data_IF_037379137512
#
_entry.id   IF_037379137512
#
_cell.length_a   1.000
_cell.length_b   1.000
_cell.length_c   1.000
_cell.angle_alpha   90.00
_cell.angle_beta   90.00
_cell.angle_gamma   90.00
#
_symmetry.space_group_name_H-M   'P 1'
#
loop_
_entity.id
_entity.type
_entity.pdbx_description
1 polymer ?
#
# COMPACT_ATOMS: atom_id res chain seq x y z
N UNK A 1 22.40 -49.44 45.77
CA UNK A 1 22.77 -48.52 47.04
C UNK A 1 21.65 -47.31 46.65
N UNK A 2 21.15 -46.83 47.93
CA UNK A 2 20.13 -45.89 47.94
C UNK A 2 20.89 -44.39 47.42
N UNK A 3 20.34 -44.01 46.67
CA UNK A 3 20.00 -42.28 45.48
C UNK A 3 19.89 -41.63 47.05
N UNK A 4 21.18 -40.36 46.87
CA UNK A 4 21.03 -39.16 48.00
C UNK A 4 20.21 -38.63 47.80
N UNK A 5 19.45 -37.64 48.85
CA UNK A 5 18.37 -37.23 49.04
C UNK A 5 18.42 -35.67 48.14
N UNK A 6 17.05 -35.81 47.56
CA UNK A 6 16.91 -34.40 46.59
C UNK A 6 16.62 -33.31 47.40
N UNK A 7 17.17 -32.07 47.24
CA UNK A 7 16.92 -30.61 47.83
C UNK A 7 16.51 -29.60 47.17
N UNK A 8 15.62 -29.09 47.32
CA UNK A 8 15.21 -27.84 46.78
C UNK A 8 15.94 -26.88 46.12
N UNK A 9 16.98 -26.58 46.92
CA UNK A 9 17.86 -25.75 46.59
C UNK A 9 19.19 -25.89 45.70
N UNK A 10 19.14 -27.37 45.10
CA UNK A 10 19.78 -28.56 44.31
C UNK A 10 19.21 -27.94 42.87
N UNK A 11 17.73 -28.17 42.98
CA UNK A 11 17.27 -28.30 41.55
C UNK A 11 17.09 -26.73 41.24
N UNK A 12 16.74 -25.66 42.10
CA UNK A 12 17.34 -24.33 41.89
C UNK A 12 18.43 -24.17 41.87
N UNK A 13 19.98 -24.30 42.06
CA UNK A 13 20.65 -24.01 41.55
C UNK A 13 20.86 -24.84 40.15
N UNK A 14 20.37 -25.77 39.67
CA UNK A 14 20.34 -26.48 38.56
C UNK A 14 19.34 -25.57 37.77
N UNK A 15 18.62 -25.17 37.85
CA UNK A 15 18.06 -24.38 37.28
C UNK A 15 18.31 -23.44 36.75
N UNK A 16 19.18 -22.42 37.56
CA UNK A 16 19.90 -21.43 37.26
C UNK A 16 20.92 -21.65 36.71
N UNK A 17 21.74 -22.45 36.65
CA UNK A 17 22.74 -23.12 35.68
C UNK A 17 22.13 -23.46 34.21
N UNK A 18 21.06 -24.23 33.96
CA UNK A 18 20.47 -24.10 32.85
C UNK A 18 19.90 -22.56 32.18
N UNK A 19 19.59 -21.81 32.64
CA UNK A 19 18.78 -20.28 32.51
C UNK A 19 20.37 -19.55 32.12
N UNK A 20 21.44 -20.12 32.41
CA UNK A 20 22.11 -19.17 32.08
C UNK A 20 23.15 -19.73 30.79
N UNK A 21 23.19 -20.84 30.60
CA UNK A 21 23.39 -21.66 29.29
C UNK A 21 22.68 -21.31 28.16
N UNK A 22 21.05 -20.97 29.00
CA UNK A 22 20.09 -21.63 27.55
C UNK A 22 19.45 -20.07 27.34
N UNK A 23 19.51 -18.97 28.04
CA UNK A 23 18.86 -17.62 28.05
C UNK A 23 17.38 -17.92 28.97
N UNK A 24 17.24 -19.11 29.04
CA UNK A 24 15.47 -19.45 29.94
C UNK A 24 15.59 -20.75 30.60
N UNK A 25 14.68 -20.01 31.83
CA UNK A 25 14.39 -21.41 32.75
C UNK A 25 14.31 -23.33 32.09
N UNK A 26 14.10 -23.90 32.62
CA UNK A 26 13.94 -25.44 32.76
C UNK A 26 12.04 -25.94 32.62
N UNK A 27 11.79 -26.35 31.60
CA UNK A 27 10.35 -27.25 31.89
C UNK A 27 10.78 -28.51 32.05
N UNK A 28 9.54 -29.67 32.16
CA UNK A 28 9.63 -30.41 32.64
C UNK A 28 10.20 -31.61 31.53
N UNK A 29 10.18 -31.08 30.27
CA UNK A 29 10.52 -31.74 28.74
C UNK A 29 11.25 -31.46 28.37
N UNK A 30 12.38 -30.50 29.39
CA UNK A 30 14.14 -30.38 29.12
C UNK A 30 15.10 -31.54 29.39
N UNK A 31 14.33 -32.71 29.42
CA UNK A 31 15.29 -34.26 28.80
C UNK A 31 16.41 -33.93 30.58
N UNK A 32 17.40 -34.33 30.47
CA UNK A 32 18.79 -34.59 31.37
C UNK A 32 19.00 -33.53 31.67
N UNK A 33 19.09 -33.35 33.49
CA UNK A 33 19.74 -31.95 34.31
C UNK A 33 21.37 -32.86 34.02
N UNK A 34 21.89 -32.06 33.41
CA UNK A 34 23.86 -32.12 33.27
C UNK A 34 24.18 -32.34 34.64
N UNK A 35 23.68 -31.38 35.80
CA UNK A 35 24.64 -32.01 37.03
C UNK A 35 23.81 -33.01 37.63
N UNK A 36 23.15 -34.04 37.23
CA UNK A 36 22.20 -34.72 38.09
C UNK A 36 22.02 -36.42 37.31
N UNK A 37 21.81 -37.30 37.92
CA UNK A 37 21.28 -38.28 37.04
C UNK A 37 19.81 -39.05 37.24
N UNK A 38 19.20 -37.69 36.83
CA UNK A 38 17.91 -37.57 36.39
C UNK A 38 17.41 -36.23 35.52
N UNK A 39 15.92 -36.35 35.14
CA UNK A 39 15.50 -35.58 33.96
C UNK A 39 15.01 -34.38 34.57
N UNK A 40 14.39 -33.20 33.96
CA UNK A 40 13.34 -32.32 34.55
C UNK A 40 12.01 -32.95 34.74
N UNK A 41 11.46 -33.27 33.71
CA UNK A 41 10.50 -34.62 34.40
C UNK A 41 10.48 -35.18 35.63
N UNK A 42 11.51 -35.98 35.91
CA UNK A 42 11.83 -36.54 37.62
C UNK A 42 11.78 -35.99 38.42
N UNK A 43 12.55 -34.93 38.24
CA UNK A 43 12.27 -33.38 39.14
C UNK A 43 11.11 -32.91 39.84
N UNK A 44 10.56 -32.73 39.04
CA UNK A 44 8.82 -32.30 38.73
C UNK A 44 8.49 -33.01 39.78
N UNK A 45 8.15 -34.32 39.31
CA UNK A 45 7.44 -35.77 39.48
C UNK A 45 8.23 -35.39 41.22
N UNK A 46 9.41 -35.31 41.45
CA UNK A 46 9.59 -35.67 42.93
C UNK A 46 9.53 -34.17 43.49
N UNK A 47 9.22 -32.99 43.27
CA UNK A 47 8.86 -32.17 43.93
C UNK A 47 6.83 -32.13 44.22
N UNK A 48 6.27 -32.95 43.06
CA UNK A 48 5.21 -33.35 43.76
C UNK A 48 4.33 -34.17 44.11
N UNK A 49 4.93 -34.93 44.39
CA UNK A 49 4.84 -36.14 45.58
C UNK A 49 5.63 -36.50 46.59
N UNK A 50 6.38 -35.55 46.75
CA UNK A 50 7.92 -35.44 47.59
C UNK A 50 8.68 -36.83 48.13
N UNK A 51 9.28 -36.79 46.98
CA UNK A 51 10.20 -37.94 47.18
C UNK A 51 11.48 -37.77 46.98
N UNK A 52 12.38 -38.87 47.58
CA UNK A 52 14.10 -38.33 47.79
C UNK A 52 13.78 -37.37 48.77
N UNK A 53 13.29 -37.42 49.66
CA UNK A 53 13.50 -36.51 51.33
C UNK A 53 12.35 -34.56 50.54
N UNK A 54 12.38 -34.57 49.32
CA UNK A 54 11.46 -33.26 49.28
C UNK A 54 9.56 -33.16 50.03
N UNK A 55 9.25 -32.06 49.97
CA UNK A 55 8.15 -31.48 51.07
C UNK A 55 6.64 -32.07 50.28
N UNK A 56 7.23 -32.09 48.73
CA UNK A 56 5.97 -32.64 47.73
C UNK A 56 4.89 -31.46 47.56
N UNK A 57 4.12 -31.10 46.74
CA UNK A 57 2.96 -30.47 46.82
C UNK A 57 3.27 -29.34 46.17
N UNK A 58 4.49 -29.27 45.14
CA UNK A 58 4.52 -28.15 44.46
C UNK A 58 5.30 -28.51 43.08
N UNK A 59 5.66 -28.12 41.77
CA UNK A 59 5.53 -28.59 40.82
C UNK A 59 6.78 -27.42 40.28
N UNK A 60 8.03 -28.11 39.26
CA UNK A 60 8.82 -27.29 39.06
C UNK A 60 8.66 -25.88 38.30
N UNK A 61 7.88 -25.60 37.68
CA UNK A 61 6.92 -24.47 37.14
C UNK A 61 6.15 -23.26 38.17
N UNK A 62 5.84 -23.69 39.11
CA UNK A 62 5.52 -23.42 40.69
C UNK A 62 6.69 -22.69 41.52
N UNK A 63 7.48 -23.53 41.99
CA UNK A 63 8.82 -23.40 42.39
C UNK A 63 9.56 -22.31 41.67
N UNK A 64 9.92 -22.64 40.39
CA UNK A 64 10.39 -21.13 39.72
C UNK A 64 9.86 -19.95 39.58
N UNK A 65 8.26 -20.18 39.91
CA UNK A 65 7.82 -18.82 40.11
C UNK A 65 7.26 -18.32 41.09
N UNK A 66 7.54 -19.23 42.72
CA UNK A 66 7.62 -18.66 43.67
C UNK A 66 9.19 -18.00 44.44
N UNK A 67 10.37 -18.53 43.77
CA UNK A 67 11.77 -18.54 44.09
C UNK A 67 12.21 -17.40 42.67
N UNK A 68 12.11 -17.39 41.80
CA UNK A 68 12.78 -16.90 40.78
C UNK A 68 11.58 -16.06 39.79
N UNK A 69 10.42 -15.54 40.31
CA UNK A 69 9.85 -14.97 39.77
C UNK A 69 9.20 -15.55 37.94
N UNK A 70 9.62 -16.66 37.38
CA UNK A 70 9.45 -17.03 36.68
C UNK A 70 7.93 -17.14 35.85
N UNK A 71 7.61 -17.10 35.03
CA UNK A 71 6.46 -17.01 34.77
C UNK A 71 5.75 -18.46 34.49
N UNK A 72 4.78 -18.96 35.19
CA UNK A 72 3.94 -20.48 35.58
C UNK A 72 2.68 -19.93 34.12
N UNK A 73 2.95 -20.68 32.79
CA UNK A 73 2.10 -20.94 32.09
C UNK A 73 0.84 -21.18 32.43
N UNK A 74 0.68 -22.14 33.46
CA UNK A 74 -0.27 -22.99 33.97
C UNK A 74 -1.19 -21.75 34.92
N UNK A 75 -0.56 -21.05 35.30
CA UNK A 75 -0.89 -20.14 36.12
C UNK A 75 -1.04 -18.19 35.95
N UNK A 76 -1.53 -18.35 34.63
CA UNK A 76 -0.77 -16.97 34.55
C UNK A 76 -1.72 -15.98 35.27
N UNK A 77 -1.19 -14.94 35.60
CA UNK A 77 -1.89 -13.84 36.64
C UNK A 77 -2.80 -13.15 36.14
N UNK A 78 -3.80 -12.78 37.06
CA UNK A 78 -5.33 -12.25 36.84
C UNK A 78 -5.46 -10.89 36.10
N UNK A 79 -6.76 -11.03 35.00
CA UNK A 79 -6.38 -9.76 34.46
C UNK A 79 -7.63 -8.93 34.97
N UNK A 80 -7.48 -7.83 34.89
CA UNK A 80 -8.47 -6.76 35.17
C UNK A 80 -8.84 -6.00 33.83
N UNK A 81 -10.35 -5.49 33.73
CA UNK A 81 -10.84 -4.42 32.56
C UNK A 81 -10.03 -3.15 32.26
N UNK A 82 -9.86 -2.83 34.06
CA UNK A 82 -9.37 -1.68 33.60
C UNK A 82 -7.93 -1.63 33.63
N UNK A 83 -7.20 -2.69 33.72
CA UNK A 83 -5.97 -3.03 33.31
C UNK A 83 -5.34 -2.80 32.12
N UNK A 84 -6.49 -3.53 31.09
CA UNK A 84 -6.39 -4.00 30.16
C UNK A 84 -6.73 -2.13 28.62
N UNK A 85 -7.58 -1.37 29.37
CA UNK A 85 -7.97 -0.65 28.99
C UNK A 85 -6.79 0.81 28.93
N UNK A 86 -5.73 0.42 30.04
CA UNK A 86 -4.96 1.12 30.77
C UNK A 86 -3.62 0.94 29.76
N UNK A 87 -3.29 -0.12 29.25
CA UNK A 87 -2.72 -0.75 28.41
C UNK A 87 -2.96 -0.34 26.92
N UNK A 88 -3.82 -0.30 26.75
CA UNK A 88 -4.80 0.23 25.60
C UNK A 88 -4.70 1.87 25.43
N UNK A 89 -4.87 2.29 26.20
CA UNK A 89 -5.03 3.95 26.15
C UNK A 89 -3.40 4.39 26.01
N UNK A 90 -2.70 3.89 26.84
CA UNK A 90 -0.66 4.03 26.55
C UNK A 90 -0.77 3.68 25.17
N UNK A 91 -0.86 2.36 24.90
CA UNK A 91 -0.32 1.91 23.56
C UNK A 91 -1.13 3.27 22.54
N UNK A 92 -2.49 3.64 22.40
CA UNK A 92 -3.11 4.74 21.13
C UNK A 92 -2.01 5.73 21.93
N UNK A 93 -1.69 6.64 22.77
CA UNK A 93 -0.63 7.83 23.61
C UNK A 93 0.57 7.51 22.98
N UNK A 94 1.05 6.44 22.29
CA UNK A 94 2.48 6.62 22.31
C UNK A 94 2.06 6.31 20.23
N UNK A 95 1.57 5.84 19.93
CA UNK A 95 0.98 5.22 18.25
C UNK A 95 0.54 6.03 17.31
N UNK A 96 -0.62 6.13 18.57
CA UNK A 96 -1.78 6.87 17.49
C UNK A 96 -3.00 5.73 17.66
N UNK A 97 -2.63 4.82 17.73
CA UNK A 97 -3.48 3.56 17.01
C UNK A 97 -4.18 2.70 18.52
N UNK A 98 -5.20 2.57 18.35
CA UNK A 98 -5.65 1.50 19.24
C UNK A 98 -5.30 -0.30 18.88
N UNK A 99 -4.74 -0.63 20.06
CA UNK A 99 -4.45 -2.31 19.90
C UNK A 99 -5.12 -3.07 19.10
N UNK A 100 -5.15 -3.88 18.44
CA UNK A 100 -5.41 -5.60 18.15
C UNK A 100 -4.85 -6.39 19.04
N UNK A 101 -5.68 -7.59 18.14
CA UNK A 101 -4.93 -8.70 18.88
C UNK A 101 -3.91 -9.13 17.59
N UNK A 102 -3.30 -8.97 16.68
CA UNK A 102 -1.96 -8.68 15.81
C UNK A 102 -0.81 -7.90 16.41
N UNK A 103 -1.64 -7.01 17.03
CA UNK A 103 -0.13 -5.62 17.49
C UNK A 103 0.83 -6.45 18.29
N UNK A 104 0.73 -7.62 18.99
CA UNK A 104 1.99 -7.93 19.50
C UNK A 104 1.63 -8.26 20.87
N UNK A 105 3.48 -7.74 21.46
CA UNK A 105 3.80 -7.91 22.68
C UNK A 105 3.10 -6.07 23.53
N UNK A 106 3.06 -6.74 24.18
CA UNK A 106 2.37 -4.86 25.55
C UNK A 106 3.85 -4.41 26.13
N UNK A 107 3.70 -3.05 25.81
CA UNK A 107 5.27 -2.57 26.31
C UNK A 107 5.13 -2.22 27.78
N UNK A 108 6.67 -2.88 28.54
CA UNK A 108 6.75 -2.71 29.69
C UNK A 108 5.77 -3.66 30.50
N UNK A 109 5.51 -4.95 30.00
CA UNK A 109 5.06 -5.87 30.47
C UNK A 109 5.56 -7.48 29.88
N UNK A 110 6.31 -7.72 30.62
CA UNK A 110 7.27 -8.88 30.09
C UNK A 110 6.22 -9.96 30.16
N UNK A 111 5.83 -10.59 28.66
CA UNK A 111 5.13 -11.77 28.54
C UNK A 111 3.78 -11.31 28.30
N UNK A 112 3.41 -10.08 28.18
CA UNK A 112 1.89 -10.40 27.71
C UNK A 112 1.77 -9.72 26.21
N UNK A 113 1.44 -10.19 25.54
CA UNK A 113 0.62 -10.04 24.69
C UNK A 113 -0.75 -9.52 24.03
N UNK A 114 -1.50 -8.95 23.40
CA UNK A 114 -2.63 -8.52 22.71
C UNK A 114 -3.29 -9.67 22.50
N UNK A 115 -2.51 -10.43 21.64
CA UNK A 115 -3.28 -11.97 21.70
C UNK A 115 -3.72 -12.62 22.89
N UNK A 116 -2.86 -12.38 24.26
CA UNK A 116 -3.30 -13.27 25.37
C UNK A 116 -4.40 -12.65 25.54
N UNK A 117 -4.55 -11.64 25.61
CA UNK A 117 -5.78 -10.84 26.25
C UNK A 117 -6.98 -11.06 25.53
N UNK A 118 -7.10 -11.07 23.89
CA UNK A 118 -8.34 -11.13 23.28
C UNK A 118 -8.50 -12.53 23.52
N UNK A 119 -7.85 -13.73 23.81
CA UNK A 119 -8.59 -14.51 24.21
C UNK A 119 -8.78 -14.78 25.80
N UNK A 120 -8.38 -14.05 26.47
CA UNK A 120 -8.63 -13.70 27.54
C UNK A 120 -10.27 -13.49 27.97
N UNK A 121 -10.31 -12.02 26.96
CA UNK A 121 -11.44 -11.94 27.13
C UNK A 121 -12.81 -12.59 26.34
N UNK A 122 -12.29 -13.12 25.27
CA UNK A 122 -13.24 -14.49 24.78
C UNK A 122 -13.61 -15.27 25.02
N UNK A 123 -12.62 -16.25 26.29
CA UNK A 123 -12.94 -17.34 26.64
C UNK A 123 -13.08 -17.41 28.15
N UNK A 124 -12.61 -16.16 28.99
CA UNK A 124 -13.50 -15.77 30.14
C UNK A 124 -12.14 -16.10 30.98
N UNK A 125 -11.55 -16.26 30.70
CA UNK A 125 -10.20 -17.06 31.16
C UNK A 125 -9.37 -15.65 32.69
N UNK A 126 -8.20 -15.95 33.61
CA UNK A 126 -7.66 -14.90 34.20
C UNK A 126 -8.07 -13.85 34.55
N UNK A 127 -9.68 -14.59 35.18
CA UNK A 127 -10.74 -13.50 36.10
C UNK A 127 -11.65 -12.31 35.25
N UNK A 128 -11.53 -12.56 34.14
CA UNK A 128 -12.45 -12.12 33.38
C UNK A 128 -13.71 -13.00 32.87
N UNK A 129 -14.98 -12.18 32.60
CA UNK A 129 -16.33 -13.04 32.66
C UNK A 129 -16.45 -13.90 30.98
N UNK A 130 -15.48 -13.68 29.84
CA UNK A 130 -15.71 -14.43 28.73
C UNK A 130 -16.70 -13.47 28.15
N UNK A 131 -16.57 -14.23 26.34
CA UNK A 131 -17.94 -13.39 25.71
C UNK A 131 -17.97 -11.94 25.37
N UNK A 132 -16.39 -11.29 25.31
CA UNK A 132 -16.11 -10.39 24.98
C UNK A 132 -14.85 -10.17 23.97
N UNK A 133 -14.57 -9.72 23.09
CA UNK A 133 -13.37 -9.07 22.38
C UNK A 133 -12.72 -7.93 22.83
N UNK A 134 -11.54 -7.57 22.46
CA UNK A 134 -10.76 -5.96 22.62
C UNK A 134 -11.03 -4.96 21.99
N UNK A 135 -12.00 -5.65 20.60
CA UNK A 135 -12.92 -4.71 19.82
C UNK A 135 -14.00 -4.03 20.54
N UNK A 136 -14.46 -5.06 21.11
CA UNK A 136 -16.03 -4.72 21.54
C UNK A 136 -15.83 -3.94 22.87
N UNK A 137 -14.98 -4.42 23.73
CA UNK A 137 -14.06 -3.57 24.95
C UNK A 137 -14.08 -2.04 24.69
N UNK A 138 -13.05 -2.01 24.06
CA UNK A 138 -12.81 -0.36 23.59
C UNK A 138 -14.07 0.10 23.17
N UNK A 139 -15.14 -0.45 22.17
CA UNK A 139 -15.68 -0.14 21.23
C UNK A 139 -17.35 0.47 22.54
N UNK A 140 -17.03 -0.33 23.49
CA UNK A 140 -18.07 0.07 25.00
C UNK A 140 -17.32 1.33 25.70
N UNK A 141 -15.82 1.02 26.33
CA UNK A 141 -15.40 1.18 26.89
C UNK A 141 -14.70 3.32 26.46
N UNK A 142 -14.33 3.01 25.42
CA UNK A 142 -13.48 3.97 25.02
C UNK A 142 -14.00 4.81 23.33
N UNK A 143 -15.78 4.30 23.22
CA UNK A 143 -16.16 4.64 22.20
C UNK A 143 -15.23 4.51 20.64
N UNK A 144 -14.58 3.63 20.78
CA UNK A 144 -13.87 3.34 19.50
C UNK A 144 -14.37 2.60 18.56
N UNK A 145 -14.36 2.57 17.34
CA UNK A 145 -15.30 1.80 16.12
C UNK A 145 -14.75 0.81 15.97
N UNK A 146 -15.94 -0.41 16.53
CA UNK A 146 -15.80 -1.65 15.79
C UNK A 146 -16.09 -2.08 14.58
N UNK A 147 -15.18 -2.31 13.68
CA UNK A 147 -15.63 -2.13 12.31
C UNK A 147 -16.47 -4.24 11.98
N UNK A 148 -16.28 -4.80 13.11
CA UNK A 148 -17.32 -5.88 13.02
C UNK A 148 -18.91 -5.97 13.56
N UNK A 149 -18.97 -4.82 14.31
CA UNK A 149 -20.34 -4.07 14.48
C UNK A 149 -20.59 -3.05 14.25
N UNK A 150 -20.51 -2.65 12.91
CA UNK A 150 -20.56 -1.57 12.50
C UNK A 150 -22.51 -2.00 11.90
N UNK A 151 -23.10 -0.40 12.41
CA UNK A 151 -24.39 -0.16 11.58
C UNK A 151 -25.04 -0.86 10.94
N UNK A 152 -26.11 -1.49 10.14
CA UNK A 152 -26.57 -1.47 9.15
C UNK A 152 -26.48 -0.46 8.22
N UNK A 153 -26.50 -0.75 6.91
CA UNK A 153 -26.59 0.49 5.81
C UNK A 153 -27.73 0.32 5.00
N UNK A 154 -28.49 1.20 5.01
CA UNK A 154 -29.23 0.95 3.73
C UNK A 154 -29.17 1.67 2.65
N UNK A 155 -29.41 1.73 1.56
CA UNK A 155 -29.45 1.79 0.26
C UNK A 155 -30.24 3.75 0.56
N UNK A 156 -30.80 3.95 0.87
CA UNK A 156 -31.77 5.55 1.37
C UNK A 156 -30.38 6.40 1.78
N UNK A 157 -29.74 5.80 2.93
CA UNK A 157 -29.04 6.23 3.57
C UNK A 157 -27.48 6.88 2.74
N UNK A 158 -27.33 5.64 1.84
CA UNK A 158 -26.13 5.78 1.27
C UNK A 158 -26.50 6.63 -0.01
N UNK A 159 -27.56 6.48 -0.56
CA UNK A 159 -28.14 7.89 -1.29
C UNK A 159 -27.66 9.22 -1.09
N UNK A 160 -28.60 9.09 0.31
CA UNK A 160 -28.55 10.58 1.32
C UNK A 160 -27.33 11.03 1.36
N UNK A 161 -26.51 10.19 1.54
CA UNK A 161 -24.67 10.87 1.06
C UNK A 161 -24.28 10.84 -0.22
N UNK A 162 -24.52 10.60 -1.34
CA UNK A 162 -24.10 10.65 -2.33
C UNK A 162 -24.86 12.14 -3.19
N UNK A 163 -26.13 11.86 -2.75
CA UNK A 163 -26.79 13.15 -3.00
C UNK A 163 -26.05 14.52 -2.61
N UNK A 164 -25.84 14.40 -1.42
CA UNK A 164 -24.96 15.51 -0.68
C UNK A 164 -23.58 15.89 -1.16
N UNK A 165 -23.10 14.40 -1.86
CA UNK A 165 -21.77 14.50 -2.05
C UNK A 165 -21.56 15.32 -3.36
N UNK A 166 -22.74 15.11 -4.17
CA UNK A 166 -23.03 15.94 -5.35
C UNK A 166 -23.46 17.06 -5.59
N UNK A 167 -23.94 17.42 -4.98
CA UNK A 167 -24.74 19.09 -4.48
C UNK A 167 -23.74 19.67 -4.14
N UNK A 168 -22.11 19.18 -3.36
CA UNK A 168 -21.00 19.79 -2.47
C UNK A 168 -19.84 19.79 -3.96
N UNK A 169 -19.70 18.87 -4.97
CA UNK A 169 -18.89 18.70 -6.06
C UNK A 169 -19.07 18.91 -7.37
N UNK A 170 -20.71 18.87 -7.58
CA UNK A 170 -21.24 18.79 -8.82
C UNK A 170 -20.94 17.34 -9.14
N UNK A 171 -20.42 16.08 -9.07
CA UNK A 171 -20.21 15.27 -9.46
C UNK A 171 -20.32 13.80 -8.12
N UNK A 172 -21.16 13.15 -8.76
CA UNK A 172 -21.38 11.58 -8.29
C UNK A 172 -20.38 10.95 -7.53
N UNK A 173 -20.25 10.58 -6.50
CA UNK A 173 -19.40 9.89 -5.56
C UNK A 173 -19.00 8.69 -6.74
N UNK A 174 -17.72 8.06 -6.50
CA UNK A 174 -17.33 6.77 -6.88
C UNK A 174 -16.54 6.23 -5.54
N UNK A 175 -16.16 4.98 -6.42
CA UNK A 175 -15.55 3.99 -4.90
C UNK A 175 -13.95 4.55 -4.82
N UNK A 176 -13.71 5.42 -5.52
CA UNK A 176 -12.02 6.12 -5.33
C UNK A 176 -12.42 7.15 -5.11
N UNK A 177 -13.38 7.41 -4.57
CA UNK A 177 -13.41 8.71 -3.76
C UNK A 177 -13.17 8.57 -1.80
N UNK A 178 -13.13 9.64 -1.45
CA UNK A 178 -12.59 9.52 -0.12
C UNK A 178 -13.32 9.29 1.36
N UNK A 179 -13.40 9.98 2.39
CA UNK A 179 -14.36 9.69 3.30
C UNK A 179 -15.59 10.56 3.00
N UNK A 180 -16.56 9.46 3.81
CA UNK A 180 -17.96 10.29 3.52
C UNK A 180 -18.19 11.61 4.63
N UNK A 181 -18.37 12.77 3.82
CA UNK A 181 -18.41 14.03 4.65
C UNK A 181 -20.13 13.54 5.54
N UNK A 182 -19.71 14.05 7.04
CA UNK A 182 -21.01 13.97 7.89
C UNK A 182 -21.24 12.46 8.08
N UNK A 183 -20.69 11.44 7.79
CA UNK A 183 -20.52 9.84 8.24
C UNK A 183 -18.71 9.76 9.20
N UNK A 184 -18.65 10.09 10.23
CA UNK A 184 -17.41 9.62 10.51
C UNK A 184 -16.83 7.90 10.66
N UNK A 185 -16.08 8.02 10.10
CA UNK A 185 -15.54 6.44 9.48
C UNK A 185 -15.96 5.68 8.20
N UNK A 186 -17.16 6.28 7.59
CA UNK A 186 -17.17 5.82 6.49
C UNK A 186 -16.86 6.62 5.19
N UNK A 187 -16.54 5.29 4.31
CA UNK A 187 -15.75 6.15 2.95
C UNK A 187 -16.40 4.96 2.26
N UNK A 188 -16.52 5.77 0.91
CA UNK A 188 -16.89 5.34 -0.77
C UNK A 188 -16.48 3.81 -0.88
N UNK A 189 -15.23 3.73 -0.70
CA UNK A 189 -14.51 2.05 -0.82
C UNK A 189 -15.47 1.20 -0.44
N UNK A 190 -15.62 1.46 1.09
CA UNK A 190 -15.85 0.72 2.13
C UNK A 190 -17.49 0.43 2.11
N UNK A 191 -18.13 1.62 1.34
CA UNK A 191 -19.45 1.35 1.26
C UNK A 191 -19.66 0.43 -0.16
N UNK A 192 -18.47 0.70 -1.24
CA UNK A 192 -18.94 0.26 -2.62
C UNK A 192 -18.36 -1.17 -2.60
N UNK A 193 -17.42 -2.00 -1.54
CA UNK A 193 -17.24 -3.23 -1.10
C UNK A 193 -18.50 -3.60 0.13
N UNK A 194 -18.97 -3.03 0.48
CA UNK A 194 -20.38 -3.55 1.19
C UNK A 194 -21.13 -3.66 0.13
N UNK A 195 -21.59 -2.95 -0.74
CA UNK A 195 -22.48 -3.31 -2.19
C UNK A 195 -22.05 -4.56 -2.53
N UNK A 196 -20.77 -4.99 -3.03
CA UNK A 196 -20.27 -5.77 -4.00
C UNK A 196 -20.46 -6.97 -3.68
N UNK A 197 -20.36 -7.15 -1.85
CA UNK A 197 -19.93 -8.71 -1.14
C UNK A 197 -21.36 -8.81 -0.28
N UNK A 198 -22.11 -7.52 -0.07
CA UNK A 198 -23.44 -7.57 0.34
C UNK A 198 -23.32 -7.68 1.89
N UNK A 199 -22.79 -6.65 2.71
CA UNK A 199 -22.25 -6.80 4.04
C UNK A 199 -23.03 -4.99 4.70
N UNK A 200 -23.32 -5.26 6.15
CA UNK A 200 -23.87 -4.12 6.68
C UNK A 200 -25.44 -4.15 6.24
N UNK A 201 -26.19 -5.41 6.04
CA UNK A 201 -27.29 -5.24 5.75
C UNK A 201 -27.89 -5.25 4.26
N UNK A 202 -26.34 -4.80 2.94
CA UNK A 202 -27.04 -4.58 2.06
C UNK A 202 -26.97 -6.04 1.38
N UNK A 203 -27.96 -6.15 -0.36
CA UNK A 203 -27.61 -7.00 -1.30
C UNK A 203 -26.50 -7.17 -0.96
N UNK A 204 -25.95 -8.47 -1.98
CA UNK A 204 -24.48 -8.30 -2.73
C UNK A 204 -24.83 -8.26 -3.90
N UNK A 205 -23.91 -8.05 -4.91
CA UNK A 205 -24.09 -8.11 -6.98
C UNK A 205 -23.73 -6.22 -6.89
N UNK A 206 -24.39 -5.08 -6.21
CA UNK A 206 -24.36 -3.83 -6.04
C UNK A 206 -23.12 -2.76 -6.11
N UNK A 207 -23.55 -2.16 -6.63
CA UNK A 207 -22.36 -0.86 -6.37
C UNK A 207 -22.59 0.32 -6.45
N UNK A 208 -21.98 1.63 -5.92
CA UNK A 208 -22.24 2.62 -6.11
C UNK A 208 -23.06 3.16 -7.47
N UNK A 209 -22.14 3.19 -8.36
CA UNK A 209 -22.56 3.28 -9.79
C UNK A 209 -23.88 2.74 -10.48
N UNK A 210 -24.34 1.43 -9.54
CA UNK A 210 -25.23 0.64 -10.28
C UNK A 210 -26.19 1.33 -9.14
N UNK A 211 -26.12 1.73 -8.37
CA UNK A 211 -27.00 1.92 -7.22
C UNK A 211 -27.70 3.44 -7.51
N UNK A 212 -26.53 4.23 -8.00
CA UNK A 212 -26.79 5.75 -8.41
C UNK A 212 -27.75 5.47 -9.71
N UNK A 213 -26.99 4.79 -10.81
CA UNK A 213 -27.59 4.12 -11.92
C UNK A 213 -29.74 3.79 -11.90
N UNK A 214 -29.86 3.10 -11.07
CA UNK A 214 -30.78 2.73 -10.52
C UNK A 214 -32.04 3.58 -9.99
N UNK A 215 -31.35 4.72 -8.63
CA UNK A 215 -32.54 5.53 -8.10
C UNK A 215 -32.12 7.13 -8.60
N UNK A 216 -31.17 7.74 -9.36
CA UNK A 216 -30.49 8.60 -9.75
C UNK A 216 -30.53 8.93 -11.24
N UNK A 217 -31.02 8.00 -12.08
CA UNK A 217 -30.79 8.11 -13.57
C UNK A 217 -29.16 8.92 -14.28
N UNK A 218 -28.29 8.46 -13.47
CA UNK A 218 -26.68 8.43 -13.58
C UNK A 218 -26.26 7.45 -14.51
N UNK A 219 -25.88 7.92 -15.69
CA UNK A 219 -25.55 6.75 -16.66
C UNK A 219 -24.55 6.02 -16.07
N UNK A 220 -24.88 4.43 -16.01
CA UNK A 220 -23.66 3.67 -15.58
C UNK A 220 -22.35 3.60 -16.76
N UNK A 221 -21.42 3.47 -16.25
CA UNK A 221 -19.55 3.98 -17.06
C UNK A 221 -20.23 2.47 -18.27
N UNK A 222 -20.64 1.69 -17.74
CA UNK A 222 -20.77 0.72 -19.01
C UNK A 222 -21.86 0.72 -20.08
N UNK A 223 -22.96 2.07 -19.64
CA UNK A 223 -23.95 1.60 -20.56
C UNK A 223 -23.74 3.47 -21.19
N UNK A 224 -22.44 3.93 -20.86
CA UNK A 224 -21.85 5.18 -21.67
C UNK A 224 -21.79 4.43 -23.13
N UNK A 225 -22.77 5.58 -24.04
CA UNK A 225 -22.47 5.89 -25.31
C UNK A 225 -20.94 5.17 -25.98
N UNK A 226 -21.00 4.05 -27.26
CA UNK A 226 -20.11 3.97 -27.40
C UNK A 226 -19.41 4.88 -28.09
N UNK A 227 -18.15 5.52 -28.25
CA UNK A 227 -17.12 6.04 -28.75
C UNK A 227 -16.78 5.86 -30.45
N UNK A 228 -17.43 6.28 -31.48
CA UNK A 228 -16.34 6.54 -32.77
C UNK A 228 -15.45 6.77 -33.04
N UNK A 229 -14.59 6.43 -33.47
CA UNK A 229 -13.10 6.95 -34.06
C UNK A 229 -13.62 8.51 -34.50
N UNK A 230 -14.40 8.37 -35.39
CA UNK A 230 -15.14 9.75 -36.47
C UNK A 230 -15.08 10.31 -35.14
N UNK A 231 -16.17 10.05 -33.79
CA UNK A 231 -16.59 11.00 -33.08
C UNK A 231 -15.23 11.83 -32.70
N UNK A 232 -14.22 11.30 -31.95
CA UNK A 232 -13.75 11.67 -30.88
C UNK A 232 -12.14 12.45 -32.34
N UNK A 233 -12.07 11.96 -33.41
CA UNK A 233 -11.65 12.88 -34.13
C UNK A 233 -12.32 14.32 -34.65
N UNK A 234 -13.47 14.21 -34.65
CA UNK A 234 -13.96 15.88 -34.83
C UNK A 234 -14.37 16.65 -33.80
N UNK A 235 -14.04 15.71 -32.87
CA UNK A 235 -14.03 16.70 -31.28
C UNK A 235 -12.36 17.14 -31.19
N UNK A 236 -11.80 16.54 -32.03
CA UNK A 236 -10.72 16.88 -31.52
C UNK A 236 -10.13 18.19 -32.91
N UNK A 237 -10.74 17.72 -34.10
CA UNK A 237 -10.87 18.73 -34.97
C UNK A 237 -11.19 20.24 -34.52
N UNK A 238 -12.60 20.01 -34.12
CA UNK A 238 -13.29 21.37 -33.25
C UNK A 238 -12.11 21.69 -31.51
N UNK A 239 -11.51 20.93 -31.16
CA UNK A 239 -10.50 21.41 -30.47
C UNK A 239 -9.49 22.16 -30.68
N UNK A 240 -9.17 21.84 -31.49
CA UNK A 240 -7.59 22.54 -32.19
C UNK A 240 -8.46 23.75 -33.09
N UNK A 241 -9.49 23.34 -34.09
CA UNK A 241 -10.12 25.07 -34.21
C UNK A 241 -10.10 26.24 -33.46
N UNK A 242 -10.54 26.08 -32.05
CA UNK A 242 -10.67 26.17 -31.23
C UNK A 242 -9.59 27.43 -30.18
N UNK A 243 -8.80 26.10 -30.24
CA UNK A 243 -7.29 26.61 -29.53
C UNK A 243 -6.17 26.90 -30.22
N UNK A 244 -6.31 26.64 -31.40
CA UNK A 244 -5.11 26.28 -32.10
C UNK A 244 -3.89 25.26 -32.01
N UNK A 245 -4.31 24.50 -31.14
CA UNK A 245 -3.22 23.31 -30.59
C UNK A 245 -4.51 22.07 -30.72
N UNK A 246 -3.67 20.68 -31.12
CA UNK A 246 -4.56 19.50 -30.98
C UNK A 246 -4.56 19.21 -29.33
N UNK A 247 -5.34 18.18 -28.83
CA UNK A 247 -5.85 18.16 -27.41
C UNK A 247 -4.99 17.02 -27.03
N UNK A 248 -4.14 16.73 -25.29
CA UNK A 248 -4.07 16.48 -24.95
C UNK A 248 -4.76 15.67 -23.97
N UNK A 249 -4.47 14.25 -22.88
CA UNK A 249 -5.34 13.85 -22.08
C UNK A 249 -5.72 14.48 -21.04
N UNK A 250 -4.56 15.97 -20.86
CA UNK A 250 -4.72 16.98 -19.77
C UNK A 250 -5.44 18.24 -20.33
N UNK A 251 -6.23 17.94 -21.45
CA UNK A 251 -6.92 19.18 -22.06
C UNK A 251 -8.06 19.40 -21.75
N UNK A 252 -9.23 18.79 -20.66
CA UNK A 252 -10.31 18.78 -19.97
C UNK A 252 -11.32 18.04 -20.35
N UNK A 253 -11.89 18.97 -20.18
CA UNK A 253 -13.63 18.97 -20.69
C UNK A 253 -14.07 18.94 -22.16
N UNK A 254 -14.35 18.20 -22.81
CA UNK A 254 -14.76 18.16 -24.16
C UNK A 254 -16.25 19.26 -23.96
N UNK A 255 -15.89 20.54 -25.01
CA UNK A 255 -16.95 21.37 -25.31
C UNK A 255 -18.11 20.68 -25.70
N UNK A 256 -17.97 19.99 -26.89
CA UNK A 256 -19.17 19.10 -27.68
C UNK A 256 -19.36 18.13 -27.07
N UNK A 257 -19.33 17.82 -25.54
CA UNK A 257 -19.31 16.65 -25.13
C UNK A 257 -18.87 16.57 -23.62
N UNK A 258 -20.27 18.43 -22.50
CA UNK A 258 -19.90 18.52 -21.52
C UNK A 258 -19.09 17.47 -20.51
N UNK A 259 -19.80 16.54 -20.55
CA UNK A 259 -19.88 15.38 -19.37
C UNK A 259 -18.73 14.30 -19.91
N UNK A 260 -17.93 14.74 -20.82
CA UNK A 260 -16.77 14.06 -21.17
C UNK A 260 -15.37 14.39 -21.16
N UNK A 261 -14.15 13.57 -20.91
CA UNK A 261 -12.89 14.40 -21.16
C UNK A 261 -11.73 14.06 -21.92
N UNK A 262 -10.75 15.02 -22.05
CA UNK A 262 -10.17 14.19 -22.98
C UNK A 262 -9.31 13.11 -22.23
N UNK A 263 -9.01 12.92 -20.83
CA UNK A 263 -8.49 11.70 -19.91
C UNK A 263 -9.57 10.57 -20.18
N UNK A 264 -10.66 10.62 -20.04
CA UNK A 264 -11.52 9.48 -20.14
C UNK A 264 -11.26 8.90 -21.85
N UNK A 265 -11.53 9.62 -22.94
CA UNK A 265 -11.07 9.40 -24.22
C UNK A 265 -9.64 8.99 -23.85
N UNK A 266 -8.68 9.06 -23.93
CA UNK A 266 -7.41 8.61 -24.14
C UNK A 266 -7.29 6.58 -23.27
N UNK A 267 -8.24 6.84 -22.23
CA UNK A 267 -8.31 5.37 -21.26
C UNK A 267 -9.12 4.74 -22.14
N UNK A 268 -10.24 4.73 -22.79
CA UNK A 268 -11.04 4.57 -23.31
C UNK A 268 -9.86 3.49 -25.09
N UNK A 269 -9.87 4.52 -25.63
CA UNK A 269 -8.22 4.32 -26.64
C UNK A 269 -7.38 3.20 -26.13
N UNK A 270 -7.16 3.09 -24.93
CA UNK A 270 -5.89 2.51 -24.44
C UNK A 270 -6.42 1.39 -24.07
N UNK A 271 -7.88 1.28 -22.77
CA UNK A 271 -7.67 -0.01 -22.61
C UNK A 271 -9.19 -0.66 -23.67
N UNK A 272 -9.80 -0.13 -24.94
CA UNK A 272 -10.84 -0.81 -25.17
C UNK A 272 -12.25 -0.55 -24.33
N UNK A 273 -12.33 0.34 -24.19
CA UNK A 273 -13.72 0.86 -23.27
C UNK A 273 -14.28 1.15 -24.03
N UNK A 274 -15.56 1.70 -23.90
CA UNK A 274 -16.68 2.27 -24.80
C UNK A 274 -16.67 1.82 -26.29
N UNK A 275 -16.90 1.20 -26.51
CA UNK A 275 -16.88 0.17 -27.92
C UNK A 275 -15.90 0.37 -28.85
N UNK A 276 -14.74 1.04 -28.60
CA UNK A 276 -12.94 0.90 -28.92
C UNK A 276 -12.44 -0.30 -28.78
N UNK A 277 -11.55 -0.77 -29.72
CA UNK A 277 -11.16 -2.05 -29.49
C UNK A 277 -9.64 -2.24 -28.78
N UNK A 278 -9.65 -1.29 -27.79
CA UNK A 278 -8.20 -1.11 -27.54
C UNK A 278 -7.08 -0.74 -27.87
N UNK A 279 -5.77 -0.58 -27.37
CA UNK A 279 -4.28 -0.91 -27.79
C UNK A 279 -4.40 0.88 -28.62
N UNK A 280 -4.99 1.75 -28.36
CA UNK A 280 -4.70 2.57 -28.93
C UNK A 280 -4.44 4.10 -28.01
N UNK A 281 -3.51 5.26 -28.98
CA UNK A 281 -4.15 6.64 -27.21
C UNK A 281 -4.25 7.18 -28.47
N UNK A 282 -4.53 8.56 -27.87
CA UNK A 282 -5.09 9.93 -28.41
C UNK A 282 -3.93 10.43 -29.15
N UNK A 283 -3.04 10.66 -28.74
CA UNK A 283 -1.64 11.12 -29.59
C UNK A 283 -1.40 10.25 -30.61
N UNK A 284 -1.04 9.07 -30.84
CA UNK A 284 -0.92 7.61 -31.67
C UNK A 284 -2.20 8.07 -32.84
N UNK A 285 -3.13 7.98 -32.21
CA UNK A 285 -4.92 8.78 -33.22
C UNK A 285 -4.22 9.65 -33.63
N UNK A 286 -4.19 10.43 -33.32
CA UNK A 286 -3.96 11.84 -33.51
C UNK A 286 -2.60 12.24 -34.94
N UNK A 287 -1.75 11.19 -34.74
CA UNK A 287 -0.48 11.29 -35.38
C UNK A 287 -1.23 10.39 -36.60
N UNK A 288 -1.40 9.75 -36.70
CA UNK A 288 -2.06 8.53 -37.77
C UNK A 288 -3.00 9.16 -38.76
N UNK A 289 -4.17 9.90 -38.05
CA UNK A 289 -5.15 10.57 -39.03
C UNK A 289 -4.96 12.19 -39.03
N UNK A 290 -4.21 12.75 -38.74
CA UNK A 290 -3.78 13.97 -38.47
C UNK A 290 -2.80 14.88 -38.69
N UNK A 291 -1.85 13.47 -38.64
CA UNK A 291 -0.40 13.98 -38.98
C UNK A 291 0.18 14.81 -37.62
N UNK A 292 -0.53 14.66 -36.53
CA UNK A 292 0.12 15.16 -35.24
C UNK A 292 1.14 14.53 -34.92
N UNK A 293 2.48 15.13 -34.65
CA UNK A 293 3.81 13.85 -34.14
C UNK A 293 3.62 13.80 -32.58
N UNK A 294 3.63 12.86 -32.53
CA UNK A 294 3.95 11.81 -31.46
C UNK A 294 5.23 11.88 -30.81
N UNK A 295 5.01 13.18 -29.80
CA UNK A 295 6.67 13.14 -29.36
C UNK A 295 6.81 11.54 -28.40
N UNK A 296 5.68 11.07 -27.85
CA UNK A 296 6.36 9.78 -27.55
C UNK A 296 6.63 8.36 -28.08
N UNK A 297 6.50 9.03 -29.54
CA UNK A 297 6.77 7.69 -30.55
C UNK A 297 7.95 7.86 -31.48
N UNK A 298 8.91 8.56 -30.90
CA UNK A 298 9.81 9.62 -32.11
C UNK A 298 10.76 8.51 -32.21
N UNK A 299 11.41 8.29 -33.36
CA UNK A 299 12.77 7.54 -33.49
C UNK A 299 13.68 7.53 -33.25
N UNK A 300 14.61 6.62 -32.55
CA UNK A 300 15.75 6.89 -31.63
C UNK A 300 16.65 7.36 -32.24
N UNK A 301 17.71 8.22 -31.65
CA UNK A 301 18.67 9.41 -31.90
C UNK A 301 19.63 8.53 -31.77
N UNK A 302 20.89 8.60 -32.56
CA UNK A 302 21.96 7.91 -31.61
C UNK A 302 23.07 9.25 -31.70
N UNK A 303 23.84 9.36 -31.17
CA UNK A 303 24.46 10.22 -30.97
C UNK A 303 25.73 11.14 -31.98
N UNK A 304 25.80 9.98 -32.98
CA UNK A 304 26.39 10.35 -34.51
C UNK A 304 25.10 10.88 -35.35
N UNK A 305 24.45 10.52 -35.30
CA UNK A 305 23.08 11.20 -35.96
C UNK A 305 23.38 12.92 -35.84
N UNK A 306 23.04 12.85 -34.41
CA UNK A 306 23.35 14.11 -33.62
C UNK A 306 24.69 15.14 -34.43
N UNK A 307 25.62 14.24 -34.04
CA UNK A 307 26.95 14.92 -34.39
C UNK A 307 27.28 15.41 -36.24
N UNK A 308 26.19 14.63 -36.89
CA UNK A 308 26.27 15.01 -38.13
C UNK A 308 25.51 15.79 -38.47
N UNK A 309 24.54 16.03 -38.27
CA UNK A 309 23.76 17.42 -37.68
C UNK A 309 24.22 18.56 -37.39
N UNK A 310 24.82 18.62 -36.28
CA UNK A 310 25.75 19.84 -36.09
C UNK A 310 26.84 20.49 -37.35
N UNK A 311 27.96 19.22 -37.74
CA UNK A 311 28.83 19.81 -38.93
C UNK A 311 28.06 20.13 -39.73
N UNK A 312 27.11 19.53 -39.99
CA UNK A 312 26.10 20.12 -41.67
C UNK A 312 25.59 21.24 -41.31
N UNK A 313 24.75 21.48 -40.21
CA UNK A 313 24.62 22.89 -39.70
C UNK A 313 26.15 24.43 -39.63
N UNK A 314 26.96 23.99 -39.07
CA UNK A 314 27.92 24.56 -39.22
C UNK A 314 28.64 24.70 -40.34
N UNK A 315 28.39 23.88 -41.28
CA UNK A 315 29.37 24.11 -42.56
C UNK A 315 28.48 24.81 -43.66
N UNK A 316 27.07 24.86 -43.02
CA UNK A 316 25.93 25.90 -43.87
C UNK A 316 26.02 27.24 -42.80
N UNK A 317 26.21 27.07 -41.88
CA UNK A 317 26.04 29.07 -41.09
C UNK A 317 27.00 29.31 -39.88
N UNK A 318 28.58 28.71 -40.47
CA UNK A 318 29.17 29.52 -40.61
C UNK A 318 29.62 29.04 -38.31
N UNK A 319 28.73 28.88 -37.94
CA UNK A 319 28.30 28.86 -36.56
C UNK A 319 27.65 27.67 -36.01
N UNK A 320 28.06 26.89 -34.73
CA UNK A 320 27.79 26.17 -34.18
C UNK A 320 25.76 26.29 -33.95
N UNK A 321 24.65 25.40 -33.92
CA UNK A 321 23.46 25.75 -33.39
C UNK A 321 23.52 25.70 -32.08
N UNK A 322 22.41 26.64 -31.70
CA UNK A 322 22.24 26.82 -29.82
C UNK A 322 20.29 26.11 -30.06
N UNK A 323 20.23 25.75 -28.78
CA UNK A 323 18.91 25.41 -28.12
C UNK A 323 18.13 25.87 -29.74
N UNK A 324 17.96 27.70 -29.65
CA UNK A 324 17.25 28.48 -30.30
C UNK A 324 16.98 28.49 -31.67
N UNK A 325 18.19 27.89 -32.27
CA UNK A 325 18.60 27.56 -33.60
C UNK A 325 17.60 27.07 -34.89
N UNK A 326 16.36 26.71 -33.60
CA UNK A 326 14.82 26.42 -34.87
C UNK A 326 15.14 25.01 -35.36
N UNK A 327 14.27 24.87 -36.33
CA UNK A 327 14.68 23.49 -37.18
C UNK A 327 15.72 23.01 -37.59
N UNK A 328 15.68 22.15 -37.87
CA UNK A 328 16.87 21.06 -38.34
C UNK A 328 16.96 21.29 -39.98
N UNK A 329 17.23 21.60 -40.91
CA UNK A 329 16.51 21.53 -42.07
C UNK A 329 17.14 19.97 -42.87
N UNK A 330 16.00 19.79 -43.60
CA UNK A 330 15.89 18.26 -43.90
C UNK A 330 15.11 17.44 -43.67
N UNK A 331 14.40 17.71 -42.35
CA UNK A 331 14.16 17.09 -41.36
C UNK A 331 12.65 17.60 -40.65
N UNK A 332 11.50 16.86 -41.39
CA UNK A 332 10.23 17.44 -40.95
C UNK A 332 9.98 17.07 -39.61
N UNK A 333 9.83 18.12 -38.69
CA UNK A 333 9.53 18.57 -37.58
C UNK A 333 10.64 18.68 -36.31
N UNK A 334 11.95 18.02 -36.75
CA UNK A 334 13.05 17.97 -35.88
C UNK A 334 13.58 19.78 -35.41
N UNK A 335 13.91 20.13 -34.42
CA UNK A 335 14.79 21.06 -34.00
C UNK A 335 15.44 20.93 -32.70
N UNK A 336 16.07 21.77 -32.79
CA UNK A 336 17.54 21.89 -31.61
C UNK A 336 16.73 22.00 -30.63
N UNK A 337 15.93 22.61 -30.29
CA UNK A 337 15.36 22.10 -28.70
C UNK A 337 14.70 20.85 -28.54
N UNK A 338 14.56 20.03 -28.97
CA UNK A 338 13.60 18.55 -29.29
C UNK A 338 14.88 17.80 -28.86
N UNK A 339 16.12 18.25 -29.97
CA UNK A 339 17.35 17.48 -29.63
C UNK A 339 18.37 17.42 -28.24
N UNK A 340 18.20 18.84 -28.11
CA UNK A 340 18.62 18.93 -26.49
C UNK A 340 17.79 18.53 -25.43
N UNK A 341 16.65 18.63 -24.97
CA UNK A 341 15.45 17.81 -24.35
C UNK A 341 15.93 16.61 -24.41
N UNK A 342 16.03 15.87 -25.51
CA UNK A 342 16.65 14.28 -25.62
C UNK A 342 17.65 13.71 -24.49
N UNK A 343 18.69 14.29 -25.06
CA UNK A 343 19.96 14.98 -24.73
C UNK A 343 19.92 14.46 -23.12
N UNK A 344 19.13 15.70 -22.59
CA UNK A 344 19.50 16.16 -21.00
C UNK A 344 18.53 14.98 -20.56
N UNK A 345 17.27 14.27 -21.33
CA UNK A 345 16.29 13.54 -20.43
C UNK A 345 16.85 12.02 -20.50
N UNK A 346 17.97 11.66 -21.81
CA UNK A 346 18.10 10.35 -21.63
C UNK A 346 16.70 9.55 -22.58
N UNK A 347 16.10 10.32 -23.43
CA UNK A 347 15.22 10.11 -24.77
C UNK A 347 15.67 9.77 -25.96
N UNK A 348 14.61 8.70 -26.30
CA UNK A 348 15.16 8.21 -28.08
C UNK A 348 16.72 7.74 -28.24
N UNK A 349 16.42 6.59 -26.92
CA UNK A 349 17.85 5.55 -26.94
C UNK A 349 18.85 6.57 -26.55
N UNK A 350 19.18 7.83 -26.11
CA UNK A 350 20.06 8.82 -25.64
C UNK A 350 20.53 8.21 -23.90
N UNK A 351 21.88 7.93 -23.66
CA UNK A 351 22.07 7.62 -22.26
C UNK A 351 21.73 8.91 -21.29
N UNK A 352 20.96 9.73 -21.62
CA UNK A 352 21.07 11.31 -20.89
C UNK A 352 22.12 12.19 -20.16
N UNK A 353 21.88 12.79 -19.38
CA UNK A 353 23.19 13.85 -18.73
C UNK A 353 23.58 14.81 -19.71
N UNK A 354 23.62 14.77 -20.88
CA UNK A 354 24.05 15.16 -21.47
C UNK A 354 23.29 16.78 -22.36
N UNK A 355 23.83 17.90 -23.15
CA UNK A 355 23.58 18.89 -23.45
C UNK A 355 24.21 19.46 -25.14
N UNK A 356 23.38 19.71 -26.40
CA UNK A 356 23.60 20.23 -27.16
C UNK A 356 25.32 20.94 -27.30
N UNK A 357 24.71 21.79 -26.07
CA UNK A 357 26.35 22.89 -25.65
C UNK A 357 27.21 21.79 -25.31
N UNK A 358 27.22 20.78 -24.08
CA UNK A 358 28.31 19.65 -24.24
C UNK A 358 28.85 19.36 -25.21
N UNK A 359 27.79 18.97 -26.44
CA UNK A 359 28.51 17.83 -27.44
C UNK A 359 29.11 19.18 -28.32
N UNK A 360 29.07 20.47 -28.19
CA UNK A 360 29.18 21.15 -29.43
C UNK A 360 30.44 21.79 -28.41
N UNK A 361 30.94 22.36 -27.31
CA UNK A 361 32.07 22.01 -26.73
C UNK A 361 33.19 20.99 -27.07
N UNK A 362 32.72 19.93 -26.82
CA UNK A 362 33.80 19.02 -27.21
C UNK A 362 34.10 19.01 -28.71
N UNK A 363 33.32 18.92 -29.54
CA UNK A 363 33.53 19.32 -30.86
C UNK A 363 34.22 20.45 -30.93
N UNK A 364 34.62 21.63 -30.72
CA UNK A 364 35.56 22.79 -30.46
C UNK A 364 36.78 22.61 -29.61
N UNK A 365 37.02 21.53 -28.68
CA UNK A 365 38.17 20.91 -27.83
C UNK A 365 39.65 20.62 -29.26
N UNK A 366 40.69 20.96 -28.85
CA UNK A 366 41.95 20.92 -29.69
C UNK A 366 42.34 19.46 -29.37
N UNK A 367 42.17 18.69 -30.27
CA UNK A 367 42.14 17.35 -29.72
C UNK A 367 41.25 16.04 -29.98
N UNK A 368 39.62 16.60 -30.22
CA UNK A 368 38.60 15.91 -31.24
C UNK A 368 39.38 14.83 -31.92
N UNK A 369 39.48 13.61 -30.96
CA UNK A 369 39.68 12.18 -32.11
C UNK A 369 38.55 11.81 -33.13
N UNK A 370 38.82 11.62 -34.69
CA UNK A 370 38.66 11.26 -35.48
C UNK A 370 39.08 9.78 -35.38
N UNK A 371 37.86 8.97 -35.07
CA UNK A 371 37.35 7.60 -35.84
C UNK A 371 36.65 7.40 -36.52
N UNK A 372 37.33 6.81 -38.25
CA UNK A 372 36.09 5.95 -38.65
C UNK A 372 36.03 6.70 -40.18
N UNK A 373 37.09 6.97 -40.90
CA UNK A 373 36.87 6.73 -42.76
C UNK A 373 38.31 6.11 -43.08
N UNK A 374 39.00 4.81 -42.84
CA UNK A 374 39.49 4.29 -43.58
C UNK A 374 39.14 3.75 -44.72
N UNK A 375 39.87 4.11 -45.90
CA UNK A 375 38.84 3.57 -46.97
C UNK A 375 38.31 2.08 -47.83
#
# INVERSE_FOLDING_TARGET
MPKPPLTVEAILAWADDFHDRRGRYPHENDGRIKQADLTWAAASLGLKRGYRGLPGGTTLAQLLWDRRGVRNKTHPPRLSVTQILRWADEHHRVTGHWPTHETGPIPNTPDETWLAVECALRDGARGLRGGSSLAQLLATRRRVRNHMALPPLSHELVLSWADRHHARTGRWPSSWCGPVTGAPGESWPAIDMALLVGRRGLPPGSSIARLLAAHRGVLHPDDLPAFSRKQILAWADAHKARTGKWPTEDSGPIAEAPDETWRVVNSALARGNRGLPGGDTLPRLLARCRGKRNTGDLPPLTRDQILRWLRAHYRRCGRWPAIRSGAIPGRSGETWLTVDNALKRGTRSLPGGSSLGQLVAQLKAPGGRVRGVET
#
